data_IF_390159218553
#
_entry.id   IF_390159218553
#
_cell.length_a   1.000
_cell.length_b   1.000
_cell.length_c   1.000
_cell.angle_alpha   90.00
_cell.angle_beta   90.00
_cell.angle_gamma   90.00
#
_symmetry.space_group_name_H-M   'P 1'
#
loop_
_entity.id
_entity.type
_entity.pdbx_description
1 polymer ?
#
# COMPACT_ATOMS: atom_id res chain seq x y z
N UNK A 1 32.88 -46.35 -52.36
CA UNK A 1 33.10 -45.49 -52.05
C UNK A 1 31.44 -44.83 -52.03
N UNK A 2 30.91 -45.62 -53.25
CA UNK A 2 28.88 -44.73 -53.41
C UNK A 2 27.86 -45.38 -52.54
N UNK A 3 28.44 -46.69 -52.20
CA UNK A 3 27.38 -47.19 -51.49
C UNK A 3 27.28 -46.56 -49.97
N UNK A 4 28.77 -45.80 -49.49
CA UNK A 4 28.32 -45.82 -48.18
C UNK A 4 27.60 -44.51 -47.65
N UNK A 5 28.21 -43.42 -48.47
CA UNK A 5 27.13 -42.04 -48.84
C UNK A 5 25.72 -42.09 -49.05
N UNK A 6 25.28 -43.36 -49.21
CA UNK A 6 23.85 -43.38 -49.57
C UNK A 6 23.39 -43.68 -48.04
N UNK A 7 23.82 -44.62 -47.23
CA UNK A 7 23.70 -45.29 -45.97
C UNK A 7 23.48 -44.31 -44.60
N UNK A 8 25.24 -43.30 -44.94
CA UNK A 8 25.27 -41.80 -44.13
C UNK A 8 23.80 -40.78 -44.74
N UNK A 9 23.67 -40.55 -45.89
CA UNK A 9 22.26 -39.68 -45.64
C UNK A 9 21.22 -40.39 -45.76
N UNK A 10 20.72 -41.27 -45.75
CA UNK A 10 19.49 -41.85 -45.43
C UNK A 10 19.36 -41.23 -43.23
N UNK A 11 20.52 -42.38 -43.13
CA UNK A 11 20.58 -42.28 -41.53
C UNK A 11 20.28 -40.60 -41.24
N UNK A 12 20.75 -39.72 -41.79
CA UNK A 12 20.55 -38.25 -41.69
C UNK A 12 19.63 -37.56 -41.66
N UNK A 13 18.69 -38.10 -43.08
CA UNK A 13 17.55 -37.99 -43.32
C UNK A 13 16.44 -37.96 -42.04
N UNK A 14 16.79 -38.82 -41.09
CA UNK A 14 15.74 -39.18 -39.88
C UNK A 14 16.01 -38.58 -38.91
N UNK A 15 17.45 -37.14 -38.28
CA UNK A 15 17.66 -36.12 -37.64
C UNK A 15 17.42 -35.17 -38.10
N UNK A 16 16.47 -34.76 -39.11
CA UNK A 16 16.58 -33.56 -39.64
C UNK A 16 14.88 -33.53 -39.51
N UNK A 17 14.10 -34.01 -39.29
CA UNK A 17 12.49 -33.84 -39.22
C UNK A 17 12.45 -34.05 -37.41
N UNK A 18 13.20 -33.92 -36.31
CA UNK A 18 12.90 -33.42 -34.86
C UNK A 18 13.06 -31.96 -34.95
N UNK A 19 12.75 -30.99 -35.44
CA UNK A 19 12.03 -29.61 -34.98
C UNK A 19 10.82 -30.09 -33.92
N UNK A 20 11.36 -30.11 -32.79
CA UNK A 20 10.16 -30.60 -31.83
C UNK A 20 9.69 -29.22 -31.63
N UNK A 21 8.32 -30.23 -31.94
CA UNK A 21 7.05 -29.28 -31.98
C UNK A 21 6.78 -28.31 -30.82
N UNK A 22 7.72 -27.06 -30.91
CA UNK A 22 7.45 -26.22 -29.67
C UNK A 22 6.11 -25.72 -29.05
N UNK A 23 5.69 -25.81 -28.25
CA UNK A 23 4.40 -25.65 -27.60
C UNK A 23 4.08 -23.90 -28.30
N UNK A 24 2.76 -23.71 -28.69
CA UNK A 24 2.68 -22.81 -29.28
C UNK A 24 2.59 -21.21 -28.24
N UNK A 25 2.76 -21.81 -26.74
CA UNK A 25 3.07 -20.60 -25.83
C UNK A 25 4.28 -20.48 -26.27
N UNK A 26 5.70 -21.43 -25.88
CA UNK A 26 6.60 -21.05 -25.92
C UNK A 26 7.04 -19.96 -27.15
N UNK A 27 6.64 -20.32 -28.16
CA UNK A 27 6.65 -19.55 -29.27
C UNK A 27 6.11 -18.08 -28.99
N UNK A 28 4.85 -18.21 -28.02
CA UNK A 28 4.47 -16.44 -27.95
C UNK A 28 5.56 -15.80 -26.78
N UNK A 29 5.63 -16.42 -25.88
CA UNK A 29 6.58 -16.33 -24.81
C UNK A 29 7.90 -15.80 -25.41
N UNK A 30 8.70 -16.26 -26.98
CA UNK A 30 9.85 -16.15 -27.44
C UNK A 30 9.94 -14.89 -28.01
N UNK A 31 8.30 -14.34 -28.52
CA UNK A 31 8.52 -13.13 -29.35
C UNK A 31 8.09 -12.01 -28.91
N UNK A 32 7.14 -11.94 -27.15
CA UNK A 32 6.85 -10.71 -26.87
C UNK A 32 7.89 -10.39 -25.45
N UNK A 33 8.74 -11.35 -25.04
CA UNK A 33 9.84 -11.53 -23.68
C UNK A 33 11.15 -9.94 -23.74
N UNK A 34 11.21 -9.64 -25.25
CA UNK A 34 12.06 -8.64 -25.05
C UNK A 34 10.89 -7.30 -25.84
N UNK A 35 10.16 -7.01 -25.50
CA UNK A 35 9.08 -5.99 -26.02
C UNK A 35 9.40 -5.06 -25.16
N UNK A 36 9.31 -3.95 -25.44
CA UNK A 36 9.07 -2.62 -24.24
C UNK A 36 7.57 -2.21 -24.07
N UNK A 37 7.62 -2.27 -22.84
CA UNK A 37 6.21 -2.27 -21.97
C UNK A 37 5.92 -3.79 -21.95
N UNK A 38 6.56 -5.04 -21.73
CA UNK A 38 6.50 -6.29 -21.53
C UNK A 38 7.38 -6.66 -20.37
N UNK A 39 6.87 -6.96 -19.38
CA UNK A 39 7.48 -7.70 -18.29
C UNK A 39 7.42 -9.40 -18.50
N UNK A 40 8.60 -9.74 -18.60
CA UNK A 40 8.61 -11.14 -19.13
C UNK A 40 9.54 -12.05 -17.86
N UNK A 41 9.19 -13.12 -17.20
CA UNK A 41 10.29 -13.74 -16.10
C UNK A 41 9.72 -15.18 -16.48
N UNK A 42 10.87 -16.12 -16.33
CA UNK A 42 11.15 -17.21 -16.77
C UNK A 42 11.96 -18.06 -16.15
N UNK A 43 11.36 -19.15 -15.80
CA UNK A 43 11.98 -19.75 -14.15
C UNK A 43 11.94 -21.51 -14.74
N UNK A 44 13.24 -22.19 -14.98
CA UNK A 44 13.26 -23.33 -15.35
C UNK A 44 13.26 -24.46 -14.42
N UNK A 45 13.32 -26.01 -14.82
CA UNK A 45 13.20 -26.82 -13.96
C UNK A 45 14.04 -27.15 -12.66
N UNK A 46 15.26 -26.51 -13.22
CA UNK A 46 16.40 -26.70 -12.06
C UNK A 46 16.27 -25.92 -10.72
N UNK A 47 15.70 -25.16 -11.12
CA UNK A 47 15.17 -24.02 -9.64
C UNK A 47 13.74 -24.73 -8.76
N UNK A 48 12.77 -25.35 -9.71
CA UNK A 48 11.98 -26.02 -9.26
C UNK A 48 12.67 -27.68 -8.55
N UNK A 49 13.57 -28.14 -9.12
CA UNK A 49 14.14 -28.91 -8.43
C UNK A 49 14.58 -28.65 -7.22
N UNK A 50 15.35 -27.34 -7.01
CA UNK A 50 16.17 -26.69 -5.77
C UNK A 50 15.44 -26.73 -4.89
N UNK A 51 14.06 -25.68 -5.08
CA UNK A 51 13.05 -25.61 -4.08
C UNK A 51 12.67 -26.55 -3.24
N UNK A 52 12.11 -27.89 -3.83
CA UNK A 52 11.88 -29.16 -3.69
C UNK A 52 12.60 -29.81 -2.97
N UNK A 53 13.86 -29.58 -3.17
CA UNK A 53 15.14 -30.48 -2.56
C UNK A 53 15.39 -29.36 -0.96
N UNK A 54 14.59 -28.40 -0.50
CA UNK A 54 15.32 -27.27 0.52
C UNK A 54 13.88 -27.61 1.31
N UNK A 55 14.44 -28.05 2.64
CA UNK A 55 13.95 -28.97 3.93
C UNK A 55 13.53 -27.20 4.71
N UNK A 56 12.58 -26.58 4.35
CA UNK A 56 11.83 -25.51 5.35
C UNK A 56 10.96 -25.90 5.98
N UNK A 57 11.15 -26.11 7.47
CA UNK A 57 9.95 -26.17 8.26
C UNK A 57 8.45 -25.27 8.49
N UNK A 58 8.17 -25.56 7.12
CA UNK A 58 6.89 -24.87 6.74
C UNK A 58 5.54 -25.65 6.55
N UNK A 59 4.60 -25.74 7.09
CA UNK A 59 3.88 -26.67 7.14
C UNK A 59 2.71 -26.40 5.62
N UNK A 60 3.20 -25.47 5.51
CA UNK A 60 2.35 -24.69 3.81
C UNK A 60 3.20 -25.41 2.53
N UNK A 61 4.44 -25.24 2.55
CA UNK A 61 5.32 -25.27 2.05
C UNK A 61 5.36 -27.34 1.45
N UNK A 62 5.00 -27.93 2.64
CA UNK A 62 5.50 -29.08 2.52
C UNK A 62 3.92 -29.88 1.88
N UNK A 63 2.49 -29.28 1.67
CA UNK A 63 1.64 -29.16 0.68
C UNK A 63 1.93 -29.10 -0.29
N UNK A 64 2.84 -28.11 -0.80
CA UNK A 64 3.14 -27.89 -2.03
C UNK A 64 4.17 -28.26 -2.95
N UNK A 65 5.47 -28.92 -2.07
CA UNK A 65 6.71 -29.66 -2.10
C UNK A 65 6.47 -30.98 -3.62
N UNK A 66 5.08 -31.57 -3.42
CA UNK A 66 4.71 -32.82 -4.40
C UNK A 66 4.48 -32.41 -5.40
N UNK A 67 4.20 -30.77 -5.41
CA UNK A 67 3.39 -30.38 -6.53
C UNK A 67 4.60 -29.33 -7.19
N UNK A 68 5.49 -29.29 -6.84
CA UNK A 68 6.83 -28.78 -7.24
C UNK A 68 7.87 -29.28 -8.28
N UNK A 69 7.90 -30.93 -7.79
CA UNK A 69 8.40 -31.97 -8.39
C UNK A 69 7.79 -31.89 -9.89
N UNK A 70 6.60 -31.90 -10.60
CA UNK A 70 6.17 -32.17 -11.21
C UNK A 70 5.84 -31.08 -12.09
N UNK A 71 6.07 -29.77 -11.96
CA UNK A 71 6.76 -28.30 -12.76
C UNK A 71 7.74 -28.74 -13.37
N UNK A 72 7.95 -28.15 -14.40
CA UNK A 72 9.19 -28.08 -15.45
C UNK A 72 9.35 -26.41 -15.24
N UNK A 73 8.75 -25.75 -15.22
CA UNK A 73 8.33 -24.61 -15.50
C UNK A 73 7.54 -23.41 -15.33
N UNK A 74 8.22 -22.09 -14.71
CA UNK A 74 7.06 -21.41 -14.94
C UNK A 74 7.55 -19.65 -16.03
N UNK A 75 5.93 -19.57 -16.82
CA UNK A 75 6.83 -18.15 -17.68
C UNK A 75 5.48 -17.34 -17.34
N UNK A 76 6.15 -16.46 -16.82
CA UNK A 76 5.39 -15.08 -16.77
C UNK A 76 4.94 -14.32 -17.73
N UNK A 77 3.84 -13.46 -18.21
CA UNK A 77 4.05 -11.95 -19.22
C UNK A 77 3.49 -10.99 -18.50
N UNK A 78 3.86 -9.90 -18.01
CA UNK A 78 3.17 -8.88 -17.68
C UNK A 78 2.85 -7.88 -18.94
N UNK A 79 1.81 -7.03 -19.41
CA UNK A 79 1.47 -6.15 -19.85
C UNK A 79 1.13 -5.17 -19.00
N UNK A 80 1.46 -3.95 -19.10
CA UNK A 80 1.54 -2.74 -18.50
C UNK A 80 0.73 -1.36 -19.46
N UNK A 81 0.18 -0.08 -18.86
CA UNK A 81 -0.02 0.92 -19.37
C UNK A 81 1.02 1.69 -19.89
N UNK A 82 2.00 1.88 -20.70
CA UNK A 82 2.49 3.38 -20.31
C UNK A 82 2.11 4.35 -19.38
N UNK A 83 3.10 4.71 -18.65
CA UNK A 83 2.66 5.80 -17.63
C UNK A 83 2.54 7.30 -18.08
N UNK A 84 2.94 7.40 -19.63
CA UNK A 84 3.03 8.72 -20.46
C UNK A 84 1.71 8.00 -21.60
N UNK A 85 0.67 7.99 -21.29
CA UNK A 85 -0.19 7.71 -23.07
C UNK A 85 -0.67 8.92 -23.03
N UNK A 86 -0.18 10.18 -22.96
CA UNK A 86 -0.65 11.22 -23.71
C UNK A 86 0.72 11.68 -24.99
N UNK A 87 1.71 11.55 -25.35
CA UNK A 87 2.22 11.80 -25.39
C UNK A 87 2.33 10.50 -26.84
N UNK A 88 2.99 11.73 -27.73
CA UNK A 88 3.31 10.29 -29.93
C UNK A 88 4.26 8.85 -28.85
N UNK A 89 5.18 8.86 -28.46
CA UNK A 89 5.24 7.13 -27.83
C UNK A 89 4.79 6.90 -26.61
N UNK A 90 4.13 7.29 -25.94
CA UNK A 90 3.26 6.48 -25.32
C UNK A 90 1.80 6.13 -25.99
N UNK A 91 1.23 6.54 -27.13
CA UNK A 91 0.71 6.42 -28.02
C UNK A 91 0.55 5.13 -29.19
N UNK A 92 2.11 4.89 -29.05
CA UNK A 92 2.56 3.81 -30.11
C UNK A 92 2.52 3.06 -29.25
N UNK A 93 3.07 2.83 -28.10
CA UNK A 93 3.27 1.35 -26.91
C UNK A 93 1.87 1.41 -26.43
N UNK A 94 1.05 2.39 -26.58
CA UNK A 94 -0.09 1.53 -25.88
C UNK A 94 -0.98 0.95 -27.06
N UNK A 95 -0.73 1.42 -28.08
CA UNK A 95 -1.47 0.86 -29.28
C UNK A 95 -1.17 -0.63 -29.60
N UNK A 96 0.60 -0.74 -29.55
CA UNK A 96 1.04 -2.14 -29.52
C UNK A 96 0.81 -3.07 -28.60
N UNK A 97 0.56 -2.56 -27.24
CA UNK A 97 0.26 -3.44 -26.66
C UNK A 97 -1.35 -3.84 -26.43
N UNK A 98 -2.12 -3.03 -27.34
CA UNK A 98 -3.41 -3.37 -27.26
C UNK A 98 -3.82 -4.40 -28.29
N UNK A 99 -2.74 -4.59 -29.56
CA UNK A 99 -2.28 -5.15 -30.51
C UNK A 99 -1.48 -6.36 -29.96
N UNK A 100 -0.59 -6.33 -29.18
CA UNK A 100 -0.08 -7.64 -28.35
C UNK A 100 -1.41 -8.41 -27.31
N UNK A 101 -2.18 -7.43 -26.79
CA UNK A 101 -3.27 -8.36 -26.37
C UNK A 101 -4.03 -9.44 -27.14
N UNK A 102 -4.51 -8.90 -27.96
CA UNK A 102 -5.20 -9.33 -28.97
C UNK A 102 -4.78 -10.09 -29.55
N UNK A 103 -3.50 -9.93 -30.22
CA UNK A 103 -2.62 -10.86 -30.80
C UNK A 103 -2.78 -12.18 -29.35
N UNK A 104 -1.91 -12.14 -28.63
CA UNK A 104 -2.14 -13.35 -27.45
C UNK A 104 -3.70 -13.64 -27.67
N UNK A 105 -4.44 -13.52 -27.31
CA UNK A 105 -5.90 -13.78 -27.31
C UNK A 105 -6.21 -14.24 -28.18
N UNK A 106 -5.91 -14.13 -29.37
CA UNK A 106 -5.95 -15.18 -30.67
C UNK A 106 -5.35 -16.26 -30.82
N UNK A 107 -4.04 -15.76 -30.33
CA UNK A 107 -3.53 -17.24 -30.44
C UNK A 107 -3.59 -18.36 -29.09
N UNK A 108 -4.20 -17.80 -28.01
CA UNK A 108 -4.71 -18.52 -27.12
C UNK A 108 -6.10 -18.88 -27.43
N UNK A 109 -6.76 -18.63 -28.41
CA UNK A 109 -8.08 -19.25 -29.02
C UNK A 109 -7.64 -20.72 -30.27
N UNK A 110 -6.56 -20.30 -31.24
CA UNK A 110 -5.70 -21.61 -32.02
C UNK A 110 -4.91 -22.31 -31.07
N UNK A 111 -4.95 -22.48 -29.58
CA UNK A 111 -4.36 -23.16 -28.80
C UNK A 111 -5.70 -24.14 -28.93
N UNK A 112 -5.64 -25.47 -28.87
CA UNK A 112 -6.25 -26.48 -28.64
C UNK A 112 -6.47 -26.74 -26.97
N UNK A 113 -6.40 -25.88 -25.99
CA UNK A 113 -6.64 -25.54 -24.73
C UNK A 113 -7.84 -25.44 -24.13
N UNK A 114 -8.19 -26.50 -23.56
CA UNK A 114 -9.15 -26.25 -22.75
C UNK A 114 -9.65 -25.45 -21.76
N UNK A 115 -11.11 -24.52 -21.75
CA UNK A 115 -11.15 -23.83 -20.69
C UNK A 115 -11.52 -24.66 -19.48
N UNK A 116 -11.09 -24.28 -18.09
CA UNK A 116 -11.27 -25.49 -17.07
C UNK A 116 -12.61 -24.51 -16.35
N UNK A 117 -11.74 -23.16 -15.97
CA UNK A 117 -12.46 -22.06 -15.16
C UNK A 117 -12.68 -21.22 -16.03
N UNK A 118 -13.42 -19.82 -15.81
CA UNK A 118 -13.51 -18.67 -15.89
C UNK A 118 -14.32 -18.23 -14.84
N UNK A 119 -13.86 -16.66 -14.40
CA UNK A 119 -14.16 -15.50 -13.29
C UNK A 119 -14.29 -14.26 -13.93
N UNK A 120 -15.24 -13.63 -13.82
CA UNK A 120 -15.51 -12.14 -14.58
C UNK A 120 -16.27 -11.38 -13.88
N UNK A 121 -15.57 -10.01 -13.65
CA UNK A 121 -15.72 -9.52 -12.33
C UNK A 121 -15.58 -8.28 -13.00
N UNK A 122 -16.34 -7.22 -13.29
CA UNK A 122 -16.20 -5.78 -12.94
C UNK A 122 -15.18 -5.06 -13.93
N UNK A 123 -15.14 -5.36 -14.95
CA UNK A 123 -13.64 -5.07 -15.91
C UNK A 123 -12.83 -6.32 -16.28
N UNK A 124 -12.51 -7.30 -15.44
CA UNK A 124 -11.71 -8.32 -14.95
C UNK A 124 -12.19 -9.62 -15.15
N UNK A 125 -11.38 -10.44 -16.56
CA UNK A 125 -11.79 -11.55 -16.86
C UNK A 125 -10.49 -12.49 -16.51
N UNK A 126 -10.64 -13.13 -15.67
CA UNK A 126 -9.70 -14.35 -15.65
C UNK A 126 -10.33 -15.84 -15.70
N UNK A 127 -8.97 -16.46 -16.43
CA UNK A 127 -9.30 -17.62 -17.26
C UNK A 127 -8.43 -18.77 -16.46
N UNK A 128 -8.47 -19.92 -16.59
CA UNK A 128 -7.86 -21.39 -16.40
C UNK A 128 -8.31 -21.88 -17.32
N UNK A 129 -6.61 -22.35 -18.39
CA UNK A 129 -6.88 -23.07 -19.36
C UNK A 129 -6.28 -24.09 -19.53
N UNK A 130 -6.09 -25.24 -20.20
CA UNK A 130 -4.70 -26.58 -19.94
C UNK A 130 -4.81 -27.08 -21.71
N UNK A 131 -3.70 -28.05 -21.77
CA UNK A 131 -3.51 -28.22 -23.66
C UNK A 131 -3.98 -29.32 -23.84
N UNK A 132 -4.33 -30.39 -22.49
CA UNK A 132 -5.11 -31.64 -22.75
C UNK A 132 -5.06 -32.12 -21.60
N UNK A 133 -6.36 -32.58 -21.33
CA UNK A 133 -6.71 -33.53 -20.35
C UNK A 133 -7.33 -34.80 -20.24
N UNK A 134 -6.13 -35.28 -20.17
CA UNK A 134 -6.46 -37.46 -20.17
C UNK A 134 -5.97 -37.94 -18.70
N UNK A 135 -7.12 -38.73 -18.90
CA UNK A 135 -7.23 -39.47 -17.32
C UNK A 135 -7.24 -38.32 -16.05
N UNK A 136 -8.37 -37.06 -15.91
CA UNK A 136 -7.62 -36.19 -14.95
C UNK A 136 -6.43 -35.75 -14.79
N UNK A 137 -5.56 -35.97 -15.58
CA UNK A 137 -4.30 -35.08 -15.69
C UNK A 137 -4.05 -33.97 -16.65
N UNK A 138 -3.89 -33.06 -16.37
CA UNK A 138 -3.81 -31.49 -17.23
C UNK A 138 -1.94 -31.23 -17.58
N UNK A 139 -2.00 -31.36 -18.87
CA UNK A 139 -0.47 -31.04 -19.67
C UNK A 139 -0.43 -29.58 -19.78
N UNK A 140 0.14 -28.89 -18.59
CA UNK A 140 0.39 -27.38 -18.98
C UNK A 140 -0.65 -26.37 -18.48
N UNK A 141 -0.18 -25.85 -17.45
CA UNK A 141 -1.80 -25.11 -16.87
C UNK A 141 -1.39 -23.40 -17.57
N UNK A 142 -2.22 -22.95 -18.33
CA UNK A 142 -2.50 -21.25 -17.98
C UNK A 142 -3.15 -20.92 -17.59
N UNK A 143 -2.89 -19.74 -16.90
CA UNK A 143 -3.85 -18.63 -16.81
C UNK A 143 -3.52 -17.08 -17.01
N UNK A 144 -5.10 -16.93 -17.49
CA UNK A 144 -4.76 -15.54 -18.15
C UNK A 144 -5.99 -14.31 -17.35
N UNK A 145 -5.28 -13.14 -17.28
CA UNK A 145 -5.83 -12.14 -16.31
C UNK A 145 -5.99 -10.96 -17.38
N UNK A 146 -7.06 -10.87 -18.06
CA UNK A 146 -6.98 -9.41 -18.69
C UNK A 146 -7.69 -8.38 -17.79
N UNK A 147 -7.61 -7.27 -17.36
CA UNK A 147 -7.86 -6.58 -16.64
C UNK A 147 -8.58 -4.95 -16.85
N UNK A 148 -8.67 -5.51 -18.71
CA UNK A 148 -8.89 -4.78 -19.51
C UNK A 148 -8.53 -3.44 -19.28
N UNK A 149 -8.37 -2.57 -20.44
CA UNK A 149 -7.53 -0.92 -20.99
C UNK A 149 -6.20 -1.19 -21.20
N UNK A 150 -5.82 -2.51 -21.72
CA UNK A 150 -4.71 -2.77 -22.13
C UNK A 150 -3.60 -3.65 -20.77
N UNK A 151 -4.06 -3.78 -19.83
CA UNK A 151 -3.64 -4.43 -18.59
C UNK A 151 -3.80 -5.89 -18.78
N UNK A 152 -2.85 -6.88 -18.86
CA UNK A 152 -2.93 -8.02 -19.20
C UNK A 152 -1.96 -9.34 -18.33
N UNK A 153 -1.78 -10.29 -18.15
CA UNK A 153 -1.34 -11.08 -17.09
C UNK A 153 -1.35 -12.31 -17.69
N UNK A 154 -0.20 -13.08 -18.25
CA UNK A 154 -0.42 -14.34 -18.85
C UNK A 154 0.41 -15.25 -17.75
N UNK A 155 0.51 -16.50 -16.85
CA UNK A 155 0.87 -17.35 -16.34
C UNK A 155 0.77 -18.50 -16.73
N UNK A 156 1.84 -19.16 -17.45
CA UNK A 156 1.95 -20.67 -17.66
C UNK A 156 2.75 -21.23 -16.92
N UNK A 157 2.25 -23.02 -16.29
CA UNK A 157 2.98 -23.73 -15.25
C UNK A 157 3.41 -24.62 -16.40
N UNK A 158 4.12 -24.62 -16.95
CA UNK A 158 4.60 -26.12 -17.48
C UNK A 158 4.69 -27.19 -16.54
N UNK A 159 4.01 -28.30 -16.98
CA UNK A 159 4.31 -29.70 -16.11
C UNK A 159 2.96 -30.30 -16.12
N UNK A 160 2.45 -31.54 -15.38
CA UNK A 160 1.42 -32.74 -15.62
C UNK A 160 1.03 -31.93 -14.08
N UNK A 161 -0.37 -31.76 -14.19
CA UNK A 161 -1.00 -31.77 -12.92
C UNK A 161 -2.20 -32.34 -12.65
N UNK A 162 -2.61 -32.67 -11.88
CA UNK A 162 -3.98 -33.38 -11.54
C UNK A 162 -5.06 -32.60 -11.11
N UNK A 163 -6.13 -32.71 -11.21
CA UNK A 163 -7.12 -32.45 -10.40
C UNK A 163 -6.98 -32.14 -8.78
N UNK A 164 -6.22 -32.62 -8.45
CA UNK A 164 -6.11 -32.78 -6.79
C UNK A 164 -4.88 -31.59 -6.53
N UNK A 165 -4.43 -31.61 -7.71
CA UNK A 165 -3.02 -30.36 -7.67
C UNK A 165 -3.15 -29.33 -8.11
N UNK A 166 -4.34 -29.07 -8.65
CA UNK A 166 -4.94 -27.87 -8.75
C UNK A 166 -5.44 -27.34 -7.81
N UNK A 167 -6.36 -28.29 -6.91
CA UNK A 167 -7.31 -28.29 -6.14
C UNK A 167 -6.65 -27.46 -4.77
N UNK A 168 -5.62 -27.92 -4.63
CA UNK A 168 -4.51 -27.58 -3.60
C UNK A 168 -3.92 -26.35 -4.08
N UNK A 169 -3.80 -25.93 -5.09
CA UNK A 169 -3.01 -24.78 -5.41
C UNK A 169 -3.85 -23.78 -5.26
N UNK A 170 -5.59 -24.15 -5.61
CA UNK A 170 -6.38 -23.23 -5.21
C UNK A 170 -6.54 -23.10 -3.64
N UNK A 171 -6.97 -23.64 -2.70
CA UNK A 171 -7.31 -24.37 -1.58
C UNK A 171 -6.00 -23.52 -0.30
N UNK A 172 -5.26 -23.96 -0.83
CA UNK A 172 -3.25 -23.29 -0.11
C UNK A 172 -3.90 -21.83 0.02
N UNK A 173 -4.87 -21.65 -0.95
CA UNK A 173 -5.09 -20.03 -0.26
C UNK A 173 -6.05 -19.54 0.87
N UNK A 174 -7.23 -20.98 0.92
CA UNK A 174 -8.26 -20.46 2.09
C UNK A 174 -7.47 -20.18 3.54
N UNK A 175 -7.67 -19.38 4.09
CA UNK A 175 -7.25 -19.47 5.72
C UNK A 175 -7.90 -20.34 6.44
N UNK A 176 -6.97 -20.83 7.24
CA UNK A 176 -7.03 -21.49 8.86
C UNK A 176 -6.17 -21.26 9.56
N UNK A 177 -6.36 -20.48 10.63
CA UNK A 177 -5.58 -19.92 11.89
C UNK A 177 -4.15 -20.68 12.20
N UNK A 178 -3.12 -19.59 12.14
CA UNK A 178 -1.49 -19.80 13.05
C UNK A 178 -0.88 -20.97 13.44
N UNK A 179 0.35 -21.11 13.82
CA UNK A 179 1.15 -20.00 14.20
C UNK A 179 3.01 -20.54 13.23
N UNK A 180 3.01 -19.54 13.44
CA UNK A 180 4.85 -19.17 13.36
C UNK A 180 5.58 -20.52 13.16
N UNK A 181 6.37 -20.25 11.58
CA UNK A 181 7.68 -21.16 11.20
C UNK A 181 8.67 -20.24 10.46
N UNK A 182 9.59 -19.70 10.50
CA UNK A 182 10.49 -19.13 9.88
C UNK A 182 11.47 -19.87 9.04
N UNK A 183 11.50 -19.75 7.49
CA UNK A 183 12.57 -19.97 6.62
C UNK A 183 13.10 -19.33 5.39
N UNK A 184 14.20 -18.49 5.70
CA UNK A 184 14.55 -18.31 4.80
C UNK A 184 15.34 -18.65 3.26
N UNK A 185 14.83 -18.01 1.85
CA UNK A 185 16.28 -18.46 1.21
C UNK A 185 15.67 -17.74 0.00
N UNK A 186 17.30 -16.68 -0.17
CA UNK A 186 17.59 -15.57 -0.47
C UNK A 186 17.96 -16.07 -1.91
N UNK A 187 17.82 -15.91 -3.25
CA UNK A 187 18.44 -16.22 -4.92
C UNK A 187 18.15 -14.89 -5.61
N UNK A 188 19.64 -14.05 -5.30
CA UNK A 188 19.58 -12.55 -6.05
C UNK A 188 19.96 -12.89 -7.63
N UNK A 189 19.43 -11.75 -8.50
CA UNK A 189 19.89 -11.53 -9.62
C UNK A 189 19.97 -10.04 -9.85
N UNK A 190 20.54 -9.56 -9.80
CA UNK A 190 20.94 -7.71 -9.81
C UNK A 190 20.69 -6.83 -10.65
N UNK A 191 20.88 -5.93 -10.27
CA UNK A 191 20.79 -4.66 -11.19
C UNK A 191 18.90 -4.08 -11.19
N UNK A 192 17.89 -4.03 -10.46
CA UNK A 192 17.72 -2.20 -10.25
C UNK A 192 16.93 -2.18 -9.04
N UNK A 193 17.38 -2.12 -7.71
CA UNK A 193 16.47 -1.24 -7.07
C UNK A 193 16.24 -1.41 -6.02
N UNK A 194 16.83 -2.84 -4.88
CA UNK A 194 16.69 -3.70 -4.16
C UNK A 194 16.46 -2.84 -2.83
N UNK A 195 16.35 -2.05 -2.89
CA UNK A 195 15.68 -1.02 -1.83
C UNK A 195 14.38 -0.33 -1.15
N UNK A 196 13.04 -0.71 -2.06
CA UNK A 196 12.21 -0.49 -1.71
C UNK A 196 11.30 -1.61 -2.27
N UNK A 197 11.46 -3.30 -1.72
CA UNK A 197 11.06 -4.09 -1.83
C UNK A 197 10.14 -4.26 -0.45
N UNK A 198 8.68 -3.65 -0.44
CA UNK A 198 7.82 -3.37 0.07
C UNK A 198 7.04 -4.69 0.26
N UNK A 199 6.53 -5.16 1.85
CA UNK A 199 5.49 -6.30 2.13
C UNK A 199 3.92 -5.59 1.92
N UNK A 200 3.10 -6.36 1.42
CA UNK A 200 2.20 -6.13 1.40
C UNK A 200 1.26 -6.85 2.83
N UNK A 201 0.27 -6.31 3.34
CA UNK A 201 0.29 -6.87 4.73
C UNK A 201 -1.36 -6.69 4.70
N UNK A 202 -2.07 -8.32 4.58
CA UNK A 202 -3.72 -8.24 4.70
C UNK A 202 -4.14 -7.83 6.22
N UNK A 203 -5.08 -7.09 6.27
CA UNK A 203 -5.54 -6.67 7.48
C UNK A 203 -7.20 -6.35 6.71
N UNK A 204 -8.10 -6.56 8.46
CA UNK A 204 -9.26 -6.52 8.49
C UNK A 204 -9.68 -4.79 7.93
N UNK A 205 -10.92 -4.80 7.56
CA UNK A 205 -11.32 -2.85 7.67
C UNK A 205 -11.14 -2.34 8.85
N UNK A 206 -11.17 -1.14 9.11
CA UNK A 206 -10.52 -0.27 9.67
C UNK A 206 -11.27 1.20 9.48
N UNK A 207 -11.65 2.25 10.50
CA UNK A 207 -11.52 3.61 10.54
C UNK A 207 -11.25 4.27 11.27
N UNK A 208 -10.09 3.92 12.21
CA UNK A 208 -9.31 4.02 13.06
C UNK A 208 -7.50 3.62 12.63
N UNK A 209 -6.74 4.87 12.72
CA UNK A 209 -5.21 4.31 12.68
C UNK A 209 -4.30 5.45 14.21
N UNK A 210 -3.51 4.25 14.74
CA UNK A 210 -2.71 4.29 15.72
C UNK A 210 -1.58 3.87 15.07
N UNK A 211 -0.69 5.34 15.14
CA UNK A 211 1.09 4.82 14.82
C UNK A 211 2.02 5.31 15.76
N UNK A 212 2.59 4.27 16.25
CA UNK A 212 3.87 4.64 17.37
C UNK A 212 5.06 4.24 17.37
N UNK A 213 6.23 4.38 17.88
CA UNK A 213 7.40 3.47 17.85
C UNK A 213 8.07 3.87 16.84
N UNK A 214 7.85 5.04 16.19
CA UNK A 214 9.11 6.17 15.19
C UNK A 214 8.65 5.65 13.69
N UNK A 215 7.14 5.03 13.54
CA UNK A 215 7.34 4.86 12.21
C UNK A 215 6.52 5.85 11.12
N UNK A 216 6.93 5.94 10.05
CA UNK A 216 6.25 6.69 9.21
C UNK A 216 5.63 6.22 8.15
N UNK A 217 4.52 6.60 8.29
CA UNK A 217 3.12 6.52 7.40
C UNK A 217 2.26 7.64 6.45
N UNK A 218 2.11 6.92 5.42
CA UNK A 218 1.50 7.59 4.23
C UNK A 218 0.34 7.35 4.51
N UNK A 219 -0.79 8.00 4.36
CA UNK A 219 -2.04 7.45 4.45
C UNK A 219 -3.16 7.97 2.88
N UNK A 220 -3.76 7.66 2.39
CA UNK A 220 -4.72 8.31 1.50
C UNK A 220 -6.03 7.40 1.43
N UNK A 221 -7.00 8.59 1.84
CA UNK A 221 -8.68 8.08 1.74
C UNK A 221 -8.70 7.79 0.78
N UNK A 222 -8.82 6.19 0.19
CA UNK A 222 -9.47 5.72 -0.82
C UNK A 222 -9.74 3.72 -0.33
N UNK A 223 -10.73 3.31 -2.08
CA UNK A 223 -10.89 2.26 -2.47
C UNK A 223 -9.58 1.44 -3.26
N UNK A 224 -9.64 0.09 -3.06
CA UNK A 224 -9.74 -0.56 -1.76
C UNK A 224 -8.54 -0.08 -0.28
N UNK A 225 -9.13 -1.10 1.12
CA UNK A 225 -8.46 -1.11 1.91
C UNK A 225 -6.93 -1.75 1.50
N UNK A 226 -6.08 -1.18 1.86
CA UNK A 226 -4.32 -1.51 1.25
C UNK A 226 -3.30 -1.18 2.26
N UNK A 227 -2.36 -2.25 2.86
CA UNK A 227 -1.55 -1.69 3.78
C UNK A 227 0.13 -2.35 2.89
N UNK A 228 0.46 -1.09 2.59
CA UNK A 228 2.28 -1.35 2.16
C UNK A 228 3.57 -1.41 3.52
N UNK A 229 4.38 -2.27 3.89
CA UNK A 229 5.38 -1.46 4.33
C UNK A 229 6.43 -1.76 3.78
N UNK A 230 6.97 -0.85 4.22
CA UNK A 230 8.78 -0.47 3.21
C UNK A 230 9.77 -0.63 4.19
N UNK A 231 10.77 -1.64 4.14
CA UNK A 231 11.77 -1.47 5.47
C UNK A 231 12.64 -2.13 4.92
N UNK A 232 13.42 -2.01 5.50
CA UNK A 232 14.97 -2.85 5.44
C UNK A 232 14.47 -4.38 5.24
N UNK A 233 14.29 -5.34 4.42
CA UNK A 233 14.48 -6.55 3.93
C UNK A 233 14.10 -7.73 5.35
N UNK A 234 15.47 -7.09 6.46
CA UNK A 234 15.76 -8.33 7.41
C UNK A 234 15.07 -7.77 8.48
N UNK A 235 14.30 -6.30 8.48
CA UNK A 235 13.33 -6.26 9.74
C UNK A 235 12.06 -5.94 9.44
N UNK A 236 11.75 -6.47 8.18
CA UNK A 236 10.01 -6.17 8.07
C UNK A 236 9.23 -7.07 9.08
N UNK A 237 9.68 -7.80 9.83
CA UNK A 237 9.44 -9.02 10.98
C UNK A 237 9.17 -7.77 12.32
N UNK A 238 9.42 -7.12 12.11
CA UNK A 238 9.81 -5.73 13.29
C UNK A 238 8.29 -4.60 13.28
N UNK A 239 7.64 -4.58 12.13
CA UNK A 239 6.99 -3.94 12.06
C UNK A 239 5.58 -4.69 11.77
N UNK A 240 5.16 -4.21 12.88
CA UNK A 240 3.59 -4.81 13.54
C UNK A 240 2.28 -4.15 12.91
N UNK A 241 1.31 -4.24 11.95
CA UNK A 241 0.05 -3.84 11.33
C UNK A 241 -0.71 -5.08 11.81
N UNK A 242 -1.71 -4.49 12.68
CA UNK A 242 -2.84 -5.19 13.45
C UNK A 242 -3.97 -4.56 13.05
N UNK A 243 -5.09 -5.07 13.06
CA UNK A 243 -6.34 -4.08 13.77
C UNK A 243 -6.74 -4.52 14.70
N UNK A 244 -7.29 -3.74 15.49
CA UNK A 244 -7.98 -3.96 16.64
C UNK A 244 -9.06 -2.68 17.28
N UNK A 245 -10.28 -3.52 17.45
CA UNK A 245 -11.78 -2.56 17.50
C UNK A 245 -11.37 -1.68 16.82
N UNK A 246 -11.49 -2.17 14.95
CA UNK A 246 -11.54 -1.19 14.18
C UNK A 246 -10.64 -0.19 14.05
N UNK A 247 -9.53 0.05 15.04
CA UNK A 247 -7.95 0.73 14.76
C UNK A 247 -7.24 -0.20 13.96
N UNK A 248 -6.26 0.55 13.36
CA UNK A 248 -5.35 -0.39 12.41
C UNK A 248 -4.27 -0.03 13.40
N UNK A 249 -3.37 -1.00 13.95
CA UNK A 249 -2.01 -0.61 15.20
C UNK A 249 -0.87 -0.76 14.44
N UNK A 250 0.23 0.40 14.36
CA UNK A 250 1.04 0.01 13.15
C UNK A 250 2.03 0.96 14.56
N UNK A 251 3.29 -0.17 14.62
CA UNK A 251 4.01 0.10 15.65
C UNK A 251 5.22 -0.72 15.46
N UNK A 252 6.57 -0.22 15.68
CA UNK A 252 7.77 -1.21 15.92
C UNK A 252 7.60 -2.28 17.14
N UNK A 253 7.73 -3.44 17.01
CA UNK A 253 8.44 -4.30 18.12
C UNK A 253 9.64 -5.03 18.04
N UNK A 254 10.65 -4.63 19.07
CA UNK A 254 11.48 -5.06 18.89
C UNK A 254 12.06 -6.12 19.42
N UNK A 255 10.81 -7.56 19.75
CA UNK A 255 11.17 -8.82 20.25
C UNK A 255 12.41 -8.93 21.41
N UNK A 256 12.37 -8.14 21.89
CA UNK A 256 13.82 -8.06 22.65
C UNK A 256 15.39 -7.48 22.03
N UNK A 257 15.29 -7.39 20.89
CA UNK A 257 16.49 -6.71 19.77
C UNK A 257 17.31 -5.40 20.40
N UNK A 258 17.89 -5.43 20.95
CA UNK A 258 18.72 -3.94 21.23
C UNK A 258 19.34 -3.28 20.17
N UNK A 259 19.20 -2.03 20.24
CA UNK A 259 19.41 -1.07 19.24
C UNK A 259 19.15 -1.15 18.00
N UNK A 260 17.84 -1.70 17.43
CA UNK A 260 17.08 -1.93 16.42
C UNK A 260 16.49 -0.84 15.66
N UNK A 261 17.35 -0.33 14.41
CA UNK A 261 17.75 0.98 13.71
C UNK A 261 17.29 0.24 12.12
N UNK A 262 16.34 1.16 11.35
CA UNK A 262 16.01 1.05 10.37
C UNK A 262 16.52 2.32 9.71
N UNK A 263 17.12 1.75 8.91
CA UNK A 263 17.59 2.61 7.88
C UNK A 263 16.82 3.45 7.13
N UNK A 264 15.49 2.42 6.37
CA UNK A 264 14.48 2.96 5.92
C UNK A 264 12.83 2.40 6.38
N UNK A 265 12.19 3.20 6.78
CA UNK A 265 10.81 2.80 7.10
C UNK A 265 9.75 3.70 6.80
N UNK A 266 8.84 3.17 5.94
CA UNK A 266 7.42 3.39 5.56
C UNK A 266 6.35 2.65 6.00
N UNK A 267 5.39 3.01 6.46
CA UNK A 267 3.94 2.29 5.59
C UNK A 267 2.94 3.07 4.89
N UNK A 268 2.33 2.48 3.89
CA UNK A 268 1.94 2.88 2.78
C UNK A 268 0.32 2.38 3.52
N UNK A 269 -0.81 3.38 3.87
CA UNK A 269 -2.03 2.72 3.83
C UNK A 269 -3.18 3.49 2.83
N UNK A 270 -4.61 2.62 2.60
CA UNK A 270 -5.60 3.57 1.60
C UNK A 270 -6.62 2.62 2.87
N UNK A 271 -7.52 3.66 2.91
CA UNK A 271 -9.08 2.83 3.60
C UNK A 271 -9.75 3.86 2.77
N UNK A 272 -11.69 3.51 2.72
CA UNK A 272 -12.21 4.42 2.42
C UNK A 272 -12.95 5.28 3.44
N UNK A 273 -12.44 4.92 4.41
CA UNK A 273 -13.01 5.79 6.03
C UNK A 273 -12.01 5.60 6.95
N UNK A 274 -11.82 7.06 7.70
CA UNK A 274 -10.69 7.56 8.50
C UNK A 274 -11.88 8.70 9.37
N UNK A 275 -12.15 7.88 10.62
CA UNK A 275 -12.73 8.92 11.19
C UNK A 275 -11.44 9.15 12.87
N UNK A 276 -10.69 8.21 13.18
CA UNK A 276 -9.47 8.62 14.17
C UNK A 276 -8.36 8.62 14.53
N UNK A 277 -7.70 9.36 14.44
CA UNK A 277 -6.31 9.34 14.21
C UNK A 277 -5.44 9.65 15.71
N UNK A 278 -4.32 8.38 15.53
CA UNK A 278 -3.51 8.75 17.23
C UNK A 278 -2.26 8.62 16.99
N UNK A 279 -1.70 9.48 17.01
CA UNK A 279 0.11 9.26 16.48
C UNK A 279 0.79 9.66 17.28
N UNK A 280 1.97 8.86 18.03
CA UNK A 280 2.59 9.07 19.15
C UNK A 280 4.59 8.81 19.12
N UNK A 281 5.08 8.95 20.11
CA UNK A 281 6.81 8.33 20.19
C UNK A 281 7.51 8.57 18.71
N UNK A 282 7.23 9.70 18.71
CA UNK A 282 8.28 10.46 17.54
C UNK A 282 8.00 10.17 16.12
N UNK A 283 6.69 8.99 15.81
CA UNK A 283 6.26 8.70 14.97
C UNK A 283 5.54 9.70 13.81
N UNK A 284 6.20 9.51 12.28
CA UNK A 284 5.06 10.55 11.53
C UNK A 284 3.66 10.25 10.52
N UNK A 285 2.90 11.12 10.47
CA UNK A 285 1.91 10.53 9.40
C UNK A 285 1.12 11.57 8.92
N UNK A 286 1.45 11.59 7.50
CA UNK A 286 1.66 12.50 6.14
C UNK A 286 -0.30 11.54 5.51
N UNK A 287 -0.73 12.92 5.58
CA UNK A 287 -2.45 12.38 4.73
C UNK A 287 -1.94 13.17 3.64
N UNK A 288 -2.16 11.84 1.96
CA UNK A 288 -1.67 12.38 0.88
C UNK A 288 -2.91 13.52 0.38
N UNK A 289 -4.51 12.77 0.23
CA UNK A 289 -5.64 13.71 -0.03
C UNK A 289 -5.96 14.04 1.19
N UNK A 290 -7.43 14.74 0.99
CA UNK A 290 -8.21 15.29 2.15
C UNK A 290 -9.15 14.32 2.42
N UNK A 291 -8.99 14.06 3.95
CA UNK A 291 -9.89 13.53 4.38
C UNK A 291 -10.96 13.78 4.55
N UNK A 292 -12.58 12.88 4.60
CA UNK A 292 -13.43 13.56 4.09
C UNK A 292 -14.42 12.89 5.45
N UNK A 293 -15.24 13.16 6.14
CA UNK A 293 -15.79 12.09 7.34
C UNK A 293 -16.81 13.27 8.31
N UNK A 294 -17.48 12.58 8.50
CA UNK A 294 -18.95 13.53 9.75
C UNK A 294 -18.05 14.46 10.54
N UNK A 295 -17.12 12.80 11.48
CA UNK A 295 -16.53 13.50 12.78
C UNK A 295 -15.20 13.21 12.58
N UNK A 296 -14.02 13.60 13.36
CA UNK A 296 -13.11 13.38 13.49
C UNK A 296 -11.98 13.33 14.56
N UNK A 297 -11.68 12.80 15.28
CA UNK A 297 -10.37 12.99 16.56
C UNK A 297 -9.14 12.56 15.81
N UNK A 298 -8.56 13.43 16.17
CA UNK A 298 -6.96 13.24 15.86
C UNK A 298 -6.31 13.87 17.47
N UNK A 299 -5.40 12.87 18.11
CA UNK A 299 -4.59 12.64 18.96
C UNK A 299 -2.95 12.60 18.55
N UNK A 300 -2.12 13.68 19.29
CA UNK A 300 -0.86 13.43 18.77
C UNK A 300 0.08 13.42 19.69
N UNK A 301 1.39 12.94 20.11
CA UNK A 301 2.00 13.01 21.30
C UNK A 301 3.37 12.45 21.18
N UNK A 302 4.11 12.86 22.22
CA UNK A 302 5.46 12.29 22.66
C UNK A 302 6.44 12.58 21.59
N UNK A 303 6.18 13.88 20.51
CA UNK A 303 7.55 14.21 19.98
C UNK A 303 7.16 13.69 18.42
N UNK A 304 5.19 13.69 18.61
CA UNK A 304 4.49 13.01 16.87
C UNK A 304 4.85 14.40 16.04
N UNK A 305 4.58 13.46 14.72
CA UNK A 305 4.48 14.99 13.62
C UNK A 305 3.05 14.04 12.42
N UNK A 306 1.75 15.53 12.50
CA UNK A 306 0.99 14.80 11.54
C UNK A 306 0.65 16.02 10.69
N UNK A 307 0.68 15.73 9.12
CA UNK A 307 0.49 16.37 8.01
C UNK A 307 -0.84 16.30 7.30
N UNK A 308 -1.84 16.97 6.90
CA UNK A 308 -2.77 16.64 6.30
C UNK A 308 -3.60 17.48 5.81
N UNK A 309 -4.66 17.64 5.30
CA UNK A 309 -6.35 18.16 5.00
C UNK A 309 -7.04 17.43 5.27
N UNK A 310 -8.22 18.20 6.42
CA UNK A 310 -9.20 17.44 6.44
C UNK A 310 -10.56 18.41 6.36
N UNK A 311 -11.83 17.73 5.85
CA UNK A 311 -12.85 18.45 5.29
C UNK A 311 -14.42 17.66 6.31
N UNK A 312 -14.67 18.03 7.30
CA UNK A 312 -15.29 17.22 8.30
C UNK A 312 -16.40 18.11 8.55
N UNK A 313 -17.66 17.87 8.26
CA UNK A 313 -19.36 18.17 7.77
C UNK A 313 -19.80 18.11 9.43
N UNK A 314 -19.39 18.24 10.36
CA UNK A 314 -19.97 18.18 12.11
C UNK A 314 -19.03 18.98 12.96
N UNK A 315 -17.75 17.83 13.17
CA UNK A 315 -17.05 17.92 14.22
C UNK A 315 -15.68 17.65 14.29
N UNK A 316 -14.52 18.42 14.87
CA UNK A 316 -13.60 17.83 14.69
C UNK A 316 -12.50 18.38 15.56
N UNK A 317 -11.93 16.95 17.15
CA UNK A 317 -11.52 17.09 18.21
C UNK A 317 -10.13 16.72 18.06
N UNK A 318 -9.27 18.08 17.97
CA UNK A 318 -7.67 17.70 17.98
C UNK A 318 -7.18 17.69 19.31
N UNK A 319 -6.39 16.43 19.79
CA UNK A 319 -5.39 16.42 21.11
C UNK A 319 -4.06 16.71 21.26
N UNK A 320 -3.12 17.32 21.19
CA UNK A 320 -1.50 17.39 20.88
C UNK A 320 -0.88 17.81 22.19
N UNK A 321 -0.33 17.29 22.39
CA UNK A 321 0.99 17.10 23.73
C UNK A 321 2.52 17.01 23.67
N UNK A 322 3.44 17.45 24.66
CA UNK A 322 4.50 16.69 24.59
C UNK A 322 5.52 16.79 23.55
N UNK A 323 5.09 18.02 22.90
CA UNK A 323 6.48 18.40 21.81
C UNK A 323 5.76 17.84 20.36
N UNK A 324 4.47 17.88 20.08
CA UNK A 324 4.00 17.07 18.73
C UNK A 324 3.90 17.81 18.22
N UNK A 325 3.74 17.85 16.95
CA UNK A 325 3.28 18.84 15.86
C UNK A 325 2.50 18.47 14.97
N UNK A 326 1.64 19.50 14.91
CA UNK A 326 0.54 19.20 13.59
C UNK A 326 0.49 20.56 12.67
N UNK A 327 0.76 20.75 11.15
CA UNK A 327 0.42 21.11 10.26
C UNK A 327 -1.19 20.79 8.90
N UNK A 328 -2.18 21.24 9.27
CA UNK A 328 -3.43 21.14 8.38
C UNK A 328 -4.08 21.99 7.90
N UNK A 329 -4.53 21.76 6.83
CA UNK A 329 -5.81 22.65 6.48
C UNK A 329 -7.22 21.50 6.99
N UNK A 330 -7.95 22.91 7.41
CA UNK A 330 -9.45 22.15 8.22
C UNK A 330 -10.26 22.89 7.73
N UNK A 331 -11.23 21.85 6.93
CA UNK A 331 -12.55 22.93 6.99
C UNK A 331 -13.68 22.21 7.89
N UNK A 332 -14.18 22.91 8.63
CA UNK A 332 -15.24 21.64 10.14
C UNK A 332 -16.42 22.55 10.20
N UNK A 333 -17.31 22.29 10.66
CA UNK A 333 -18.46 23.22 11.32
C UNK A 333 -17.93 23.60 12.64
N UNK A 334 -17.75 22.28 13.48
CA UNK A 334 -17.39 22.63 15.36
C UNK A 334 -15.75 22.47 15.15
N UNK A 335 -14.96 22.56 15.79
CA UNK A 335 -13.51 22.35 16.31
C UNK A 335 -13.25 22.50 17.26
N UNK A 336 -13.01 21.83 18.37
CA UNK A 336 -12.39 21.55 19.67
C UNK A 336 -10.87 21.07 19.47
N UNK A 337 -10.22 22.08 20.53
CA UNK A 337 -8.84 22.11 20.11
C UNK A 337 -8.23 21.96 21.65
N UNK A 338 -7.10 21.55 22.14
CA UNK A 338 -6.58 21.04 22.90
C UNK A 338 -5.00 20.83 22.87
N UNK A 339 -3.97 21.69 23.47
CA UNK A 339 -2.64 21.83 23.31
C UNK A 339 -2.03 22.06 24.29
N UNK A 340 -0.98 21.02 24.83
CA UNK A 340 -0.31 21.36 26.03
C UNK A 340 1.21 20.42 25.93
N UNK A 341 2.17 21.06 27.31
CA UNK A 341 3.89 20.55 27.22
C UNK A 341 4.37 20.48 26.15
N UNK A 342 4.29 22.22 25.16
CA UNK A 342 5.14 22.46 24.47
C UNK A 342 4.80 22.08 23.28
N UNK A 343 4.08 21.44 22.72
CA UNK A 343 2.96 21.10 21.34
C UNK A 343 3.46 22.74 20.58
N UNK A 344 2.99 22.35 19.48
CA UNK A 344 3.11 23.42 18.29
C UNK A 344 1.72 22.80 16.74
N UNK A 345 1.19 23.63 16.77
CA UNK A 345 -0.11 23.18 15.96
C UNK A 345 -0.39 24.55 14.85
N UNK A 346 -0.35 24.17 13.47
CA UNK A 346 -0.27 25.27 12.23
C UNK A 346 -1.38 24.63 11.82
N UNK A 347 -2.45 25.74 11.84
CA UNK A 347 -4.19 25.11 10.90
C UNK A 347 -4.68 26.42 9.98
N UNK A 348 -4.96 26.09 8.79
CA UNK A 348 -5.36 26.75 7.64
C UNK A 348 -7.07 25.96 7.78
N UNK A 349 -7.48 27.14 6.99
CA UNK A 349 -9.10 26.80 6.83
C UNK A 349 -10.35 27.87 7.02
N UNK A 350 -11.27 27.15 7.54
CA UNK A 350 -12.36 27.42 7.98
C UNK A 350 -13.16 26.33 9.06
N UNK A 351 -13.65 27.05 10.24
CA UNK A 351 -14.81 26.75 10.96
C UNK A 351 -15.74 27.58 11.36
N UNK A 352 -17.03 26.96 11.29
CA UNK A 352 -18.14 28.08 12.00
C UNK A 352 -17.61 28.51 13.45
N UNK A 353 -17.78 27.35 14.78
CA UNK A 353 -17.39 27.38 15.80
C UNK A 353 -16.48 27.09 15.80
N UNK A 354 -15.60 27.35 17.39
CA UNK A 354 -14.38 26.56 17.83
C UNK A 354 -14.14 26.57 19.73
N UNK A 355 -13.50 25.89 19.74
CA UNK A 355 -13.30 25.94 21.63
C UNK A 355 -11.57 25.41 21.41
N UNK A 356 -10.87 26.64 21.79
CA UNK A 356 -9.72 26.52 21.80
C UNK A 356 -9.00 26.32 23.48
N UNK A 357 -8.20 25.35 24.25
CA UNK A 357 -7.59 25.64 25.27
C UNK A 357 -6.21 25.08 24.90
N UNK A 358 -5.32 26.33 25.50
CA UNK A 358 -3.71 26.16 25.28
C UNK A 358 -3.03 25.81 26.55
N UNK A 359 -2.31 25.39 26.96
CA UNK A 359 -1.68 25.30 28.37
C UNK A 359 0.05 24.73 28.24
N UNK A 360 0.89 25.08 29.34
CA UNK A 360 2.36 24.85 29.39
C UNK A 360 2.97 24.81 28.22
N UNK A 361 3.30 26.11 28.39
CA UNK A 361 4.22 26.91 26.72
C UNK A 361 3.84 26.08 25.49
N UNK A 362 2.51 25.23 25.33
CA UNK A 362 2.18 24.94 23.62
C UNK A 362 1.84 25.96 22.86
N UNK A 363 2.10 26.13 22.00
CA UNK A 363 2.15 27.27 20.56
C UNK A 363 0.88 26.35 19.85
N UNK A 364 -0.24 27.05 19.46
CA UNK A 364 -1.48 27.39 18.17
C UNK A 364 -1.29 28.20 17.36
N UNK A 365 -0.62 28.46 15.56
CA UNK A 365 -0.95 29.04 15.01
C UNK A 365 -2.10 28.94 13.79
N UNK A 366 -3.48 29.36 14.58
CA UNK A 366 -4.82 29.33 13.47
C UNK A 366 -5.24 30.68 13.14
N UNK A 367 -4.17 31.41 12.39
CA UNK A 367 -4.44 32.83 12.00
C UNK A 367 -4.85 33.17 10.26
N UNK A 368 -4.60 31.71 9.63
CA UNK A 368 -4.94 31.22 8.54
C UNK A 368 -6.49 30.50 8.35
N UNK A 369 -6.97 30.03 9.96
CA UNK A 369 -8.16 29.41 10.15
C UNK A 369 -8.79 30.19 10.43
N UNK A 370 -10.44 30.76 9.72
CA UNK A 370 -10.97 31.89 9.79
C UNK A 370 -12.14 30.92 10.34
N UNK A 371 -12.51 31.45 11.88
CA UNK A 371 -13.16 31.08 12.66
C UNK A 371 -14.48 32.56 12.69
N UNK A 372 -15.84 31.38 12.33
CA UNK A 372 -16.98 32.53 13.04
C UNK A 372 -17.20 32.94 14.19
N UNK A 373 -17.27 31.64 15.22
CA UNK A 373 -17.02 32.15 16.82
C UNK A 373 -16.56 30.85 17.48
N UNK A 374 -15.45 31.74 18.35
CA UNK A 374 -14.38 30.96 19.16
C UNK A 374 -14.20 31.57 20.43
N UNK A 375 -14.67 30.38 21.24
CA UNK A 375 -13.75 30.49 22.86
C UNK A 375 -12.39 29.81 23.00
N UNK A 376 -12.17 30.98 23.81
CA UNK A 376 -10.59 30.50 24.08
C UNK A 376 -10.35 30.28 25.09
N UNK A 377 -8.80 29.42 26.07
CA UNK A 377 -8.24 29.76 27.39
C UNK A 377 -7.16 29.88 27.36
N UNK A 378 -6.88 30.44 27.48
CA UNK A 378 -4.84 30.50 27.42
C UNK A 378 -4.20 30.45 28.69
N UNK A 379 -3.43 29.10 29.04
CA UNK A 379 -3.26 29.45 30.54
C UNK A 379 -1.71 29.08 30.91
N UNK A 380 -0.51 28.95 31.29
CA UNK A 380 0.66 28.68 32.18
C UNK A 380 1.41 28.69 30.91
N UNK A 381 1.59 29.63 29.96
CA UNK A 381 2.55 30.32 29.12
C UNK A 381 2.50 30.19 27.77
N UNK A 382 0.96 29.40 27.65
CA UNK A 382 0.33 28.98 26.24
C UNK A 382 0.16 30.28 25.45
N UNK A 383 0.48 29.95 24.02
CA UNK A 383 0.38 31.17 22.85
C UNK A 383 -0.32 30.52 21.97
N UNK A 384 -1.79 31.18 21.36
CA UNK A 384 -2.66 31.24 20.37
C UNK A 384 -2.56 32.14 19.47
N UNK A 385 -2.56 32.06 18.22
CA UNK A 385 -2.59 33.28 17.41
C UNK A 385 -4.10 32.60 16.32
N UNK A 386 -5.32 33.63 16.05
CA UNK A 386 -6.35 33.20 15.83
C UNK A 386 -7.04 33.71 14.70
N UNK A 387 -7.88 33.89 13.66
CA UNK A 387 -8.46 34.69 13.13
C UNK A 387 -9.75 35.09 13.57
N UNK A 388 -10.81 35.58 13.57
CA UNK A 388 -12.44 35.60 14.06
C UNK A 388 -13.04 37.21 13.32
N UNK A 389 -14.19 36.30 12.91
CA UNK A 389 -15.10 37.22 12.20
C UNK A 389 -16.16 38.08 12.81
N UNK A 390 -16.80 36.94 13.98
CA UNK A 390 -18.10 37.64 14.40
C UNK A 390 -18.12 37.79 15.75
N UNK A 391 -17.67 36.49 16.70
CA UNK A 391 -17.43 36.41 18.21
C UNK A 391 -16.59 35.97 18.68
N UNK A 392 -15.44 36.59 19.90
CA UNK A 392 -14.63 36.26 20.19
C UNK A 392 -14.66 36.32 21.28
N UNK A 393 -14.70 34.49 22.49
CA UNK A 393 -14.97 35.00 23.98
C UNK A 393 -13.43 34.26 24.26
N UNK A 394 -12.85 34.72 25.06
CA UNK A 394 -11.22 34.71 25.37
C UNK A 394 -10.69 34.77 27.14
N UNK A 395 -10.12 33.49 27.83
CA UNK A 395 -9.78 33.85 28.79
C UNK A 395 -8.25 33.29 28.69
N UNK A 396 -6.97 34.67 29.64
CA UNK A 396 -6.25 34.51 29.50
C UNK A 396 -5.35 34.35 31.03
N UNK A 397 -4.68 33.86 31.25
CA UNK A 397 -4.03 33.92 32.84
C UNK A 397 -2.91 33.05 32.62
N UNK A 398 -1.68 33.33 33.91
CA UNK A 398 -0.31 32.38 33.85
C UNK A 398 0.50 32.52 33.18
N UNK A 399 0.46 33.91 32.50
CA UNK A 399 1.74 33.89 31.34
C UNK A 399 0.91 33.78 29.92
N UNK A 400 -0.14 32.90 29.68
CA UNK A 400 -1.18 32.53 28.51
C UNK A 400 -1.62 33.95 27.41
N UNK A 401 -0.80 34.11 26.22
CA UNK A 401 -1.18 34.95 25.16
C UNK A 401 -2.15 34.46 23.63
N UNK A 402 -3.17 35.13 24.18
CA UNK A 402 -3.89 35.38 22.80
C UNK A 402 -3.88 36.47 21.78
N UNK A 403 -3.59 35.89 20.43
CA UNK A 403 -3.50 37.42 19.58
C UNK A 403 -4.50 36.76 18.44
N UNK A 404 -5.21 37.77 17.79
CA UNK A 404 -6.34 37.87 17.03
C UNK A 404 -6.13 38.73 15.61
N UNK A 405 -6.70 38.23 14.58
CA UNK A 405 -7.00 38.68 13.83
C UNK A 405 -8.59 38.84 13.61
N UNK A 406 -8.67 40.22 13.01
CA UNK A 406 -9.98 40.21 12.64
C UNK A 406 -10.70 41.56 13.38
N UNK A 407 -12.67 41.25 13.08
CA UNK A 407 -13.34 42.51 14.15
C UNK A 407 -14.34 42.14 14.52
N UNK A 408 -14.20 41.05 15.52
CA UNK A 408 -15.30 40.46 16.41
C UNK A 408 -15.23 41.36 17.46
N UNK A 409 -16.94 40.59 18.53
CA UNK A 409 -17.23 41.10 19.45
C UNK A 409 -16.49 40.77 20.33
N UNK A 410 -15.96 41.06 21.16
CA UNK A 410 -15.11 40.44 22.08
C UNK A 410 -15.66 40.49 23.37
N UNK A 411 -15.46 39.55 24.19
CA UNK A 411 -15.89 38.90 25.57
C UNK A 411 -14.53 38.09 26.35
N UNK A 412 -13.87 39.43 26.95
CA UNK A 412 -12.69 39.37 27.32
C UNK A 412 -12.92 38.81 28.91
N UNK A 413 -12.14 37.84 29.86
CA UNK A 413 -11.24 37.58 31.16
C UNK A 413 -9.81 37.68 31.20
N UNK A 414 -9.42 38.30 31.35
CA UNK A 414 -7.52 38.81 31.32
C UNK A 414 -7.31 38.94 32.21
N UNK A 415 -6.27 37.88 33.16
CA UNK A 415 -5.87 38.08 34.43
C UNK A 415 -4.35 38.61 34.25
N UNK A 416 -4.16 39.84 34.43
CA UNK A 416 -3.07 40.88 34.27
C UNK A 416 -2.07 40.41 35.48
N UNK A 417 -2.71 40.36 35.99
CA UNK A 417 -1.86 39.97 37.63
C UNK A 417 -1.02 38.71 37.45
N UNK A 418 -1.03 37.70 36.64
CA UNK A 418 -0.87 36.32 36.12
C UNK A 418 -0.23 36.43 35.27
N UNK A 419 -0.29 37.42 34.55
CA UNK A 419 0.59 38.00 33.38
C UNK A 419 -0.24 37.13 31.93
N UNK A 420 -0.94 37.53 32.38
CA UNK A 420 -2.28 36.84 30.76
C UNK A 420 -2.58 37.97 29.57
N UNK A 421 -2.30 38.11 28.67
CA UNK A 421 -2.37 38.99 27.27
C UNK A 421 -3.29 38.61 26.56
N UNK A 422 -4.13 39.84 26.03
CA UNK A 422 -4.68 39.63 24.59
C UNK A 422 -4.59 40.59 24.04
N UNK A 423 -3.97 40.33 22.48
CA UNK A 423 -3.66 41.46 21.62
C UNK A 423 -3.85 41.12 20.34
N UNK A 424 -4.62 42.24 19.79
CA UNK A 424 -4.78 42.36 18.11
C UNK A 424 -3.38 42.39 17.24
N UNK A 425 -3.52 41.88 16.14
CA UNK A 425 -2.42 41.74 14.40
C UNK A 425 -3.19 41.73 13.47
N UNK A 426 -2.90 42.94 12.46
CA UNK A 426 -2.81 43.51 11.31
C UNK A 426 -3.47 42.11 10.05
#
# INVERSE_FOLDING_TARGET
MKKLFIIFALAFSHFFNVYGQKDKFDQLFDKYQDVEGVTSIKIAKPMFGMLSSLNIDDSQLDQIKPLLSKINGLKILITENPEKGNTAEGRKVQTSMSQLSKDISSYLKNLNYSEIMSVNNAGAKVKFLSAEAKNGILDDLLLSIDGGSGESIFVMLDGKLSMDDVSKIINSSETKKNPISNTRNNITSDNNSSYLNGEARNVGDFSGIQVSTGVNVIFKQEKPTSIKVIADSDKLEYIITKVENGVLRIYIDNKGVRNLRFKNLSVNVSSPRMESIDVSSGSNLTIVNSIQEKNMKIDASSGSNITGDFKISNAANISVSSGSNIRAGITAGNIGIKSSSGSNISLSGKADSGTIDISSGALCKADDLKFTYLETEATSGGNLTVSVSDKLKVRASSGGSVRYRGRPEIDANISKTSGGLLRPID
#
